data_IF_904534733836
#
_entry.id   IF_904534733836
#
_cell.length_a   1.000
_cell.length_b   1.000
_cell.length_c   1.000
_cell.angle_alpha   90.00
_cell.angle_beta   90.00
_cell.angle_gamma   90.00
#
_symmetry.space_group_name_H-M   'P 1'
#
loop_
_entity.id
_entity.type
_entity.pdbx_description
1 polymer ?
#
# COMPACT_ATOMS: atom_id res chain seq x y z
N UNK A 1 3.61 9.67 17.37
CA UNK A 1 3.27 8.42 18.26
C UNK A 1 2.89 10.00 19.32
N UNK A 2 3.70 9.91 19.96
CA UNK A 2 3.64 11.15 21.41
C UNK A 2 1.88 11.83 21.46
N UNK A 3 1.47 12.40 20.59
CA UNK A 3 0.29 13.26 20.31
C UNK A 3 -0.65 12.21 20.89
N UNK A 4 -1.08 10.98 20.24
CA UNK A 4 -1.66 9.93 20.80
C UNK A 4 -1.30 9.37 21.82
N UNK A 5 -0.18 9.33 21.75
CA UNK A 5 -0.35 8.56 23.73
C UNK A 5 -1.20 9.70 25.04
N UNK A 6 -0.09 10.63 24.77
CA UNK A 6 -0.92 11.97 25.32
C UNK A 6 -2.23 12.41 25.32
N UNK A 7 -2.64 11.70 24.53
CA UNK A 7 -4.42 12.71 24.29
C UNK A 7 -5.22 11.54 25.13
N UNK A 8 -4.71 10.08 24.50
CA UNK A 8 -5.65 8.76 25.13
C UNK A 8 -5.31 7.96 26.16
N UNK A 9 -4.21 8.16 26.40
CA UNK A 9 -3.25 7.72 27.77
C UNK A 9 -2.54 8.32 29.30
N UNK A 10 -2.77 9.77 28.58
CA UNK A 10 -2.96 10.84 29.81
C UNK A 10 -1.00 10.78 29.77
N UNK A 11 -0.16 11.34 30.42
CA UNK A 11 1.32 12.00 30.89
C UNK A 11 1.86 10.92 31.16
N UNK A 12 1.37 9.82 32.03
CA UNK A 12 2.15 8.82 33.23
C UNK A 12 1.13 7.33 32.24
N UNK A 13 1.19 7.59 30.82
CA UNK A 13 0.44 5.79 30.18
C UNK A 13 0.57 4.65 31.53
N UNK A 14 -0.01 3.72 31.75
CA UNK A 14 -0.06 2.42 31.82
C UNK A 14 0.43 1.02 31.27
N UNK A 15 1.74 1.05 30.74
CA UNK A 15 2.41 -0.52 29.95
C UNK A 15 1.33 -1.62 30.33
N UNK A 16 0.57 -2.00 30.90
CA UNK A 16 -0.21 -3.18 30.97
C UNK A 16 -1.55 -2.69 30.12
N UNK A 17 -1.60 -1.45 29.54
CA UNK A 17 -2.94 -1.11 28.74
C UNK A 17 -2.63 -1.02 27.23
N UNK A 18 -3.45 -1.61 26.48
CA UNK A 18 -3.70 -1.91 25.23
C UNK A 18 -3.03 -0.31 24.60
N UNK A 19 -2.56 -0.61 23.56
CA UNK A 19 -2.22 0.93 23.08
C UNK A 19 -3.13 1.71 22.22
N UNK A 20 -4.00 0.41 21.35
CA UNK A 20 -5.88 0.68 21.10
C UNK A 20 -6.37 0.11 21.94
N UNK A 21 -7.67 0.89 22.46
CA UNK A 21 -8.38 -0.12 23.16
C UNK A 21 -9.89 0.14 22.76
N UNK A 22 -10.66 -0.67 23.28
CA UNK A 22 -12.14 -0.33 23.17
C UNK A 22 -12.88 0.07 24.24
N UNK A 23 -13.55 1.39 24.10
CA UNK A 23 -14.41 1.89 25.02
C UNK A 23 -15.86 1.13 25.74
N UNK A 24 -15.87 -0.09 25.04
CA UNK A 24 -17.30 -0.38 25.50
C UNK A 24 -17.19 -0.96 27.08
N UNK A 25 -18.30 -0.63 27.78
CA UNK A 25 -18.39 -1.11 29.01
C UNK A 25 -17.67 -0.20 30.25
N UNK A 26 -16.63 0.78 29.39
CA UNK A 26 -15.87 1.51 30.76
C UNK A 26 -14.37 0.46 31.08
N UNK A 27 -14.46 -0.51 30.40
CA UNK A 27 -13.30 -1.37 30.42
C UNK A 27 -12.56 -1.38 29.11
N UNK A 28 -10.97 -1.23 29.48
CA UNK A 28 -9.95 -1.09 28.17
C UNK A 28 -9.52 -1.79 27.49
N UNK A 29 -10.32 -3.20 27.15
CA UNK A 29 -9.94 -4.37 26.12
C UNK A 29 -9.54 -4.03 24.75
N UNK A 30 -9.02 -5.39 24.43
CA UNK A 30 -8.85 -5.33 23.40
C UNK A 30 -9.62 -4.85 21.94
N UNK A 31 -8.91 -4.45 21.10
CA UNK A 31 -9.65 -4.11 20.05
C UNK A 31 -9.98 -4.91 19.43
N UNK A 32 -11.33 -5.45 18.90
CA UNK A 32 -11.41 -7.08 18.15
C UNK A 32 -11.47 -6.47 16.49
N UNK A 33 -11.27 -7.50 15.75
CA UNK A 33 -11.30 -6.65 14.20
C UNK A 33 -12.14 -6.31 13.67
N UNK A 34 -13.43 -6.79 13.98
CA UNK A 34 -15.09 -5.99 13.81
C UNK A 34 -14.99 -4.60 13.93
N UNK A 35 -14.05 -4.49 15.39
CA UNK A 35 -14.65 -3.19 15.71
C UNK A 35 -13.43 -2.29 14.63
N UNK A 36 -12.47 -2.34 14.51
CA UNK A 36 -11.43 -1.94 13.09
C UNK A 36 -12.00 -1.90 12.36
N UNK A 37 -12.81 -2.80 11.47
CA UNK A 37 -13.24 -2.98 10.07
C UNK A 37 -14.97 -1.98 10.17
N UNK A 38 -15.51 -2.00 10.99
CA UNK A 38 -16.29 -0.80 11.12
C UNK A 38 -15.78 0.68 11.03
N UNK A 39 -14.85 0.68 12.19
CA UNK A 39 -14.33 2.17 11.69
C UNK A 39 -13.50 2.53 10.66
N UNK A 40 -12.94 1.49 10.42
CA UNK A 40 -12.53 1.33 8.38
C UNK A 40 -13.43 1.85 7.82
N UNK A 41 -14.67 1.67 7.87
CA UNK A 41 -15.72 1.68 6.79
C UNK A 41 -16.84 2.84 7.04
N UNK A 42 -16.40 3.52 8.90
CA UNK A 42 -17.24 4.85 8.60
C UNK A 42 -16.37 5.63 7.94
N UNK A 43 -14.75 5.85 8.24
CA UNK A 43 -13.81 7.03 7.78
C UNK A 43 -13.72 6.73 6.51
N UNK A 44 -13.65 5.50 5.66
CA UNK A 44 -13.99 5.52 4.03
C UNK A 44 -14.83 5.98 3.44
N UNK A 45 -15.65 6.28 4.35
CA UNK A 45 -17.23 6.61 3.63
C UNK A 45 -17.17 8.11 3.95
N UNK A 46 -16.70 8.47 5.08
CA UNK A 46 -16.62 9.92 5.38
C UNK A 46 -15.35 10.95 4.15
N UNK A 47 -14.30 10.12 3.99
CA UNK A 47 -13.59 10.80 2.82
C UNK A 47 -13.56 10.26 1.82
N UNK A 48 -14.39 9.56 1.25
CA UNK A 48 -15.01 9.43 -0.18
C UNK A 48 -15.57 10.76 -0.51
N UNK A 49 -16.64 11.47 0.93
CA UNK A 49 -17.31 12.10 0.56
C UNK A 49 -16.74 13.43 -0.08
N UNK A 50 -15.30 14.07 0.37
CA UNK A 50 -14.19 14.84 0.49
C UNK A 50 -13.80 14.68 -0.38
N UNK A 51 -13.18 13.36 -0.99
CA UNK A 51 -12.25 13.13 -2.36
C UNK A 51 -12.70 11.68 -2.96
N UNK A 52 -12.99 11.88 -3.88
CA UNK A 52 -13.91 10.35 -4.93
C UNK A 52 -12.78 9.85 -5.33
N UNK A 53 -11.54 10.37 -4.84
CA UNK A 53 -10.55 8.95 -5.19
C UNK A 53 -10.28 7.80 -4.23
N UNK A 54 -10.98 8.08 -2.58
CA UNK A 54 -11.16 7.24 -1.99
C UNK A 54 -11.92 6.48 -1.82
N UNK A 55 -12.16 4.84 -1.82
CA UNK A 55 -12.61 3.63 -2.00
C UNK A 55 -13.37 3.94 -0.68
N UNK A 56 -14.87 3.47 -0.83
CA UNK A 56 -16.17 3.80 0.06
C UNK A 56 -16.00 2.56 1.15
N UNK A 57 -15.45 1.43 0.77
CA UNK A 57 -14.88 0.06 1.57
C UNK A 57 -13.88 -0.49 1.87
N UNK A 58 -12.73 0.69 2.69
CA UNK A 58 -11.46 0.17 2.81
C UNK A 58 -11.48 -0.63 4.22
N UNK A 59 -10.33 -2.07 4.02
CA UNK A 59 -10.20 -2.99 4.72
C UNK A 59 -8.64 -2.52 5.49
N UNK A 60 -8.21 -3.67 6.41
CA UNK A 60 -7.09 -3.43 7.03
C UNK A 60 -6.00 -3.83 5.66
N UNK A 61 -6.25 -4.77 5.24
CA UNK A 61 -5.52 -5.16 4.12
C UNK A 61 -5.20 -4.57 3.04
N UNK A 62 -5.53 -3.60 2.79
CA UNK A 62 -5.89 -2.96 1.41
C UNK A 62 -5.12 -1.44 1.91
N UNK A 63 -4.69 -1.02 3.27
CA UNK A 63 -3.61 0.21 4.09
C UNK A 63 -2.62 -0.30 3.80
N UNK A 64 -2.44 -2.14 4.33
CA UNK A 64 -1.26 -2.71 4.31
C UNK A 64 -0.91 -2.80 2.87
N UNK A 65 -1.47 -2.97 2.10
CA UNK A 65 -1.13 -3.37 0.24
C UNK A 65 -0.88 -1.85 -0.08
N UNK A 66 -1.52 -0.59 0.09
CA UNK A 66 -1.09 0.27 -0.42
C UNK A 66 0.31 0.95 -0.04
N UNK A 67 0.39 0.48 1.63
CA UNK A 67 1.72 1.22 1.72
C UNK A 67 3.11 0.13 1.58
N UNK A 68 3.06 -0.81 1.06
CA UNK A 68 3.82 -1.58 0.36
C UNK A 68 4.27 -1.63 -1.00
N UNK A 69 2.93 -1.12 -1.68
CA UNK A 69 3.09 -0.29 -3.17
C UNK A 69 3.78 0.80 -2.56
N UNK A 70 3.45 1.45 -2.50
CA UNK A 70 4.20 2.99 -2.71
C UNK A 70 5.83 3.06 -1.91
N UNK A 71 6.31 2.04 -1.04
CA UNK A 71 7.29 1.79 -0.59
C UNK A 71 7.95 1.05 -1.65
N UNK A 72 7.26 0.06 -2.72
CA UNK A 72 8.28 -0.30 -3.89
C UNK A 72 8.35 0.98 -4.91
N UNK A 73 7.38 1.39 -5.04
CA UNK A 73 7.07 3.17 -5.96
C UNK A 73 8.73 3.89 -5.61
N UNK A 74 8.54 4.05 -4.48
CA UNK A 74 9.81 4.95 -3.95
C UNK A 74 11.15 4.11 -4.03
N UNK A 75 11.66 3.18 -5.06
CA UNK A 75 12.52 1.88 -5.26
C UNK A 75 12.79 1.39 -4.02
N UNK A 76 11.85 0.96 -3.06
CA UNK A 76 13.30 0.33 -1.80
C UNK A 76 12.89 -1.12 -2.21
N UNK A 77 13.76 -1.96 -2.47
CA UNK A 77 13.43 -2.95 -2.11
C UNK A 77 13.12 -4.61 -1.85
N UNK A 78 12.51 -5.04 -2.60
CA UNK A 78 10.88 -6.04 -1.64
C UNK A 78 11.77 -6.47 -0.90
N UNK A 79 13.33 -7.26 -0.83
CA UNK A 79 13.37 -7.61 0.45
C UNK A 79 13.41 -7.06 1.93
N UNK A 80 13.76 -5.79 2.31
CA UNK A 80 13.32 -5.36 3.07
C UNK A 80 11.60 -4.57 3.03
N UNK A 81 10.87 -4.58 2.34
CA UNK A 81 9.59 -4.36 2.57
C UNK A 81 9.30 -5.77 3.37
N UNK A 82 9.37 -6.97 2.50
CA UNK A 82 8.96 -8.18 3.07
C UNK A 82 9.47 -8.14 4.53
N UNK A 83 10.71 -7.87 4.82
CA UNK A 83 10.75 -7.85 6.56
C UNK A 83 10.39 -7.08 7.26
N UNK A 84 9.66 -6.15 6.97
CA UNK A 84 9.08 -4.59 7.11
C UNK A 84 7.74 -4.97 7.93
N UNK A 85 6.91 -5.94 6.73
CA UNK A 85 5.81 -6.36 6.69
C UNK A 85 5.91 -7.64 7.78
N UNK A 86 7.01 -8.47 7.87
CA UNK A 86 6.98 -9.61 8.51
C UNK A 86 6.56 -10.84 7.76
N UNK A 87 6.74 -10.91 6.32
CA UNK A 87 6.29 -12.23 5.57
C UNK A 87 7.36 -13.09 6.07
N UNK A 88 6.81 -14.13 6.48
CA UNK A 88 7.59 -15.25 6.25
C UNK A 88 8.29 -15.82 5.23
N UNK A 89 7.61 -15.62 3.96
CA UNK A 89 7.57 -16.28 2.72
C UNK A 89 7.99 -15.18 1.26
N UNK A 90 8.95 -14.91 1.07
CA UNK A 90 9.27 -13.40 0.38
C UNK A 90 7.75 -14.12 -1.39
N UNK A 91 7.61 -14.63 -1.76
CA UNK A 91 6.52 -15.27 -2.61
C UNK A 91 4.94 -14.06 -1.91
N UNK A 92 4.60 -14.13 -0.48
CA UNK A 92 3.62 -13.26 -0.45
C UNK A 92 3.89 -11.80 -0.56
N UNK A 93 5.22 -11.46 -0.79
CA UNK A 93 5.83 -9.88 -1.06
C UNK A 93 5.54 -9.76 -2.21
N UNK A 94 5.91 -10.47 -3.39
CA UNK A 94 6.05 -11.21 -4.67
C UNK A 94 4.37 -9.95 -5.42
N UNK A 95 3.50 -10.53 -4.91
CA UNK A 95 2.58 -9.98 -5.32
C UNK A 95 2.18 -8.39 -5.70
N UNK A 96 2.86 -7.91 -4.33
CA UNK A 96 3.72 -5.84 -4.82
C UNK A 96 4.29 -6.08 -5.85
N UNK A 97 5.18 -6.69 -6.56
CA UNK A 97 6.23 -6.92 -7.26
C UNK A 97 5.31 -7.01 -9.04
N UNK A 98 4.61 -6.94 -8.92
CA UNK A 98 3.45 -6.61 -10.39
C UNK A 98 4.02 -5.17 -10.59
N UNK A 99 4.94 -4.54 -11.50
CA UNK A 99 5.64 -3.75 -11.49
C UNK A 99 4.53 -2.36 -12.22
N UNK A 100 4.55 -1.56 -11.22
CA UNK A 100 3.66 -0.25 -12.14
C UNK A 100 4.60 -0.36 -13.54
N UNK A 101 3.84 0.12 -14.46
CA UNK A 101 4.38 0.36 -15.67
C UNK A 101 5.68 1.54 -15.33
N UNK A 102 5.30 2.11 -15.08
CA UNK A 102 6.16 2.94 -14.49
C UNK A 102 7.63 3.04 -14.53
N UNK A 103 7.91 1.82 -13.21
CA UNK A 103 9.11 0.75 -13.35
C UNK A 103 9.87 0.40 -14.11
N UNK A 104 8.77 -0.62 -15.17
CA UNK A 104 9.35 -1.00 -15.94
C UNK A 104 9.49 -0.43 -17.42
N UNK A 105 9.02 1.05 -17.50
CA UNK A 105 9.60 1.94 -18.73
C UNK A 105 11.07 2.38 -17.83
N UNK A 106 11.10 2.73 -16.51
CA UNK A 106 12.40 3.45 -16.10
C UNK A 106 13.45 2.37 -16.34
N UNK A 107 13.26 1.20 -15.93
CA UNK A 107 14.44 0.05 -16.43
C UNK A 107 14.49 -0.73 -17.20
N UNK A 108 13.76 -0.47 -18.16
CA UNK A 108 13.74 -0.41 -19.97
C UNK A 108 14.57 0.75 -20.54
N UNK A 109 14.41 1.99 -19.91
CA UNK A 109 14.95 2.96 -20.43
C UNK A 109 16.33 3.09 -19.98
N UNK A 110 16.59 2.64 -18.76
CA UNK A 110 18.00 2.30 -17.97
C UNK A 110 18.55 1.39 -19.30
N UNK A 111 18.41 0.81 -19.14
CA UNK A 111 18.94 -0.63 -20.02
C UNK A 111 19.13 -0.23 -21.72
N UNK A 112 18.72 0.60 -22.31
CA UNK A 112 18.45 1.36 -23.47
C UNK A 112 19.68 1.86 -23.83
N UNK A 113 19.95 2.65 -22.56
CA UNK A 113 21.41 3.57 -22.50
C UNK A 113 22.74 2.56 -23.18
N UNK A 114 22.82 1.31 -23.50
CA UNK A 114 24.12 1.12 -23.40
C UNK A 114 24.45 0.19 -24.71
N UNK A 115 23.06 -0.71 -25.15
CA UNK A 115 22.77 -1.49 -25.96
C UNK A 115 22.17 -1.46 -27.36
N UNK A 116 21.42 -0.40 -27.80
CA UNK A 116 20.13 -0.78 -29.01
C UNK A 116 20.14 0.56 -29.99
N UNK A 117 21.64 1.29 -30.21
CA UNK A 117 21.42 2.47 -31.17
C UNK A 117 21.16 1.94 -32.54
N UNK A 118 20.78 0.53 -32.92
CA UNK A 118 20.82 -0.25 -34.46
C UNK A 118 19.75 -0.79 -34.64
N UNK A 119 18.50 -0.60 -33.99
CA UNK A 119 17.33 -1.40 -34.87
C UNK A 119 15.72 -0.24 -34.28
N UNK A 120 15.54 -0.25 -35.64
CA UNK A 120 13.96 0.35 -35.30
C UNK A 120 12.73 -0.37 -34.20
N UNK A 121 12.60 0.57 -33.22
CA UNK A 121 12.05 -0.11 -32.11
C UNK A 121 10.35 -0.05 -32.12
N UNK A 122 10.05 -1.28 -31.71
CA UNK A 122 8.52 -1.60 -31.72
C UNK A 122 7.70 -1.27 -30.30
N UNK A 123 7.97 -0.73 -29.66
CA UNK A 123 7.67 -0.58 -27.95
C UNK A 123 7.77 0.71 -27.59
N UNK A 124 7.20 1.79 -29.09
CA UNK A 124 6.69 3.01 -28.54
C UNK A 124 5.17 2.88 -28.33
N UNK A 125 3.97 2.31 -28.15
CA UNK A 125 3.12 3.06 -27.40
C UNK A 125 3.04 1.98 -26.34
N UNK A 126 2.57 2.60 -25.12
CA UNK A 126 2.20 2.26 -23.98
C UNK A 126 1.43 0.82 -24.08
N UNK A 127 0.62 0.26 -24.91
CA UNK A 127 -0.37 -0.79 -24.88
C UNK A 127 0.60 -2.02 -25.60
N UNK A 128 1.79 -1.67 -26.34
CA UNK A 128 2.59 -2.35 -27.01
C UNK A 128 3.90 -3.44 -25.80
N UNK A 129 3.93 -2.23 -24.60
CA UNK A 129 4.66 -2.38 -23.47
C UNK A 129 4.06 -3.16 -22.45
N UNK A 130 2.50 -2.96 -22.61
CA UNK A 130 1.73 -3.78 -21.66
C UNK A 130 1.29 -5.01 -22.38
N UNK A 131 1.42 -5.14 -23.47
CA UNK A 131 0.98 -6.65 -24.26
C UNK A 131 2.60 -7.43 -24.23
N UNK A 132 3.75 -7.07 -24.09
CA UNK A 132 5.16 -7.86 -24.17
C UNK A 132 5.22 -7.82 -22.70
N UNK A 133 4.87 -7.40 -21.40
CA UNK A 133 5.15 -7.80 -20.36
C UNK A 133 3.95 -8.11 -19.70
N UNK A 134 3.04 -8.66 -20.45
CA UNK A 134 1.65 -9.33 -20.02
C UNK A 134 0.92 -9.11 -18.55
N UNK A 135 1.12 -7.16 -18.86
CA UNK A 135 0.20 -6.27 -17.75
C UNK A 135 -0.89 -6.16 -18.32
N UNK A 136 -2.11 -6.05 -17.29
CA UNK A 136 -3.42 -5.89 -18.01
C UNK A 136 -3.44 -4.22 -17.72
N UNK A 137 -3.67 -3.81 -18.57
CA UNK A 137 -3.83 -1.68 -18.40
C UNK A 137 -5.47 -1.81 -17.78
N UNK A 138 -5.16 -1.15 -16.32
CA UNK A 138 -5.90 -0.77 -16.08
C UNK A 138 -6.67 0.92 -16.60
N UNK A 139 -7.82 0.45 -16.92
CA UNK A 139 -8.61 2.01 -17.51
C UNK A 139 -8.56 3.10 -16.37
N UNK A 140 -8.00 4.21 -16.23
CA UNK A 140 -8.51 5.11 -15.75
C UNK A 140 -9.90 5.62 -16.21
N UNK A 141 -10.95 5.15 -15.32
CA UNK A 141 -12.10 5.97 -15.49
C UNK A 141 -12.20 7.80 -15.32
N UNK A 142 -12.98 8.04 -16.13
CA UNK A 142 -12.47 9.98 -15.93
C UNK A 142 -13.62 10.06 -15.80
#
# INVERSE_FOLDING_TARGET
>A
MDKYIKEFHGDNPDPQTYLFYSRNNGLMNKLSQDAISLRLKKYSSMACIVCNEVPPNIHCHQLRHSRATHLLQDGIQIVPISRLLGHANLNTTMVYAIASIEMVTEALASIEGEALSKQPRKWKNPESIAKLCNLKMIKKEV
#
